data_IF_300539961622
#
_entry.id   IF_300539961622
#
_cell.length_a   1.000
_cell.length_b   1.000
_cell.length_c   1.000
_cell.angle_alpha   90.00
_cell.angle_beta   90.00
_cell.angle_gamma   90.00
#
_symmetry.space_group_name_H-M   'P 1'
#
loop_
_entity.id
_entity.type
_entity.pdbx_description
1 polymer ?
#
# COMPACT_ATOMS: atom_id res chain seq x y z
N UNK A 1 10.77 -8.39 25.53
CA UNK A 1 10.65 -7.29 25.81
C UNK A 1 9.21 -6.68 25.82
N UNK A 2 9.00 -5.87 24.38
CA UNK A 2 7.49 -5.77 23.32
C UNK A 2 6.76 -7.01 23.18
N UNK A 3 7.44 -8.29 22.53
CA UNK A 3 6.69 -9.36 22.09
C UNK A 3 6.26 -9.93 23.56
N UNK A 4 7.09 -10.32 24.59
CA UNK A 4 6.59 -10.73 26.07
C UNK A 4 5.51 -9.81 26.88
N UNK A 5 5.52 -7.93 26.59
CA UNK A 5 4.41 -7.73 27.04
C UNK A 5 3.38 -8.29 26.57
N UNK A 6 3.21 -7.93 24.63
CA UNK A 6 2.03 -8.28 24.12
C UNK A 6 1.68 -9.63 24.51
N UNK A 7 2.34 -10.70 25.08
CA UNK A 7 1.68 -11.49 25.35
C UNK A 7 1.33 -12.11 26.56
N UNK A 8 1.75 -11.28 27.34
CA UNK A 8 1.31 -10.92 28.98
C UNK A 8 -0.28 -10.37 28.93
N UNK A 9 -0.26 -9.09 27.77
CA UNK A 9 -1.75 -8.59 27.93
C UNK A 9 -2.58 -9.28 27.00
N UNK A 10 -2.17 -10.75 26.37
CA UNK A 10 -2.86 -11.40 25.84
C UNK A 10 -3.56 -12.33 26.99
N UNK A 11 -2.66 -13.03 27.53
CA UNK A 11 -3.09 -13.52 28.84
C UNK A 11 -3.77 -13.00 29.85
N UNK A 12 -3.54 -11.64 30.07
CA UNK A 12 -4.83 -11.27 30.89
C UNK A 12 -5.75 -10.74 30.55
N UNK A 13 -6.26 -11.21 29.23
CA UNK A 13 -7.59 -10.93 28.27
C UNK A 13 -7.71 -9.62 28.15
N UNK A 14 -6.74 -8.50 27.84
CA UNK A 14 -6.47 -7.11 27.39
C UNK A 14 -6.82 -7.16 25.88
N UNK A 15 -7.33 -6.57 25.54
CA UNK A 15 -8.23 -6.13 24.29
C UNK A 15 -7.11 -5.17 23.71
N UNK A 16 -6.30 -5.45 22.65
CA UNK A 16 -4.47 -4.84 22.16
C UNK A 16 -5.11 -4.04 20.37
N UNK A 17 -4.68 -3.10 20.56
CA UNK A 17 -4.83 -2.52 19.24
C UNK A 17 -3.42 -2.03 18.51
N UNK A 18 -3.60 -2.44 17.46
CA UNK A 18 -2.02 -1.99 16.40
C UNK A 18 -2.69 -0.58 15.64
N UNK A 19 -1.19 -0.30 15.68
CA UNK A 19 -1.38 1.01 14.60
C UNK A 19 -0.28 0.24 13.91
N UNK A 20 -1.01 0.66 12.34
CA UNK A 20 -0.28 0.28 11.37
C UNK A 20 -0.01 1.47 10.23
N UNK A 21 0.96 1.97 9.55
CA UNK A 21 1.49 2.89 8.81
C UNK A 21 1.65 2.19 7.38
N UNK A 22 1.53 2.64 6.33
CA UNK A 22 1.59 2.36 4.67
C UNK A 22 1.91 3.13 4.12
N UNK A 23 2.62 3.56 3.46
CA UNK A 23 3.54 4.45 2.35
C UNK A 23 2.96 4.18 1.00
N UNK A 24 2.22 4.75 0.07
CA UNK A 24 1.79 4.39 -0.74
C UNK A 24 2.68 5.14 -2.31
N UNK A 25 3.02 4.95 -3.03
CA UNK A 25 3.46 5.88 -4.10
C UNK A 25 2.58 6.16 -4.68
N UNK A 26 2.19 7.68 -5.04
CA UNK A 26 0.95 8.10 -5.69
C UNK A 26 0.91 7.98 -7.26
N UNK A 27 2.36 7.95 -7.35
CA UNK A 27 2.66 7.60 -9.16
C UNK A 27 2.57 6.27 -9.27
N UNK A 28 2.27 5.38 -8.77
CA UNK A 28 2.11 3.71 -9.12
C UNK A 28 0.62 3.32 -9.86
N UNK A 29 -0.14 4.58 -9.39
CA UNK A 29 -1.72 4.02 -10.16
C UNK A 29 -2.11 4.63 -11.44
N UNK A 30 -1.46 4.13 -12.60
CA UNK A 30 -1.84 4.60 -13.73
C UNK A 30 -3.17 3.34 -14.00
N UNK A 31 -4.18 4.08 -13.91
CA UNK A 31 -5.71 3.56 -14.75
C UNK A 31 -5.70 2.68 -15.87
N UNK A 32 -4.40 2.25 -16.42
CA UNK A 32 -4.50 1.41 -17.48
C UNK A 32 -3.86 -0.38 -16.98
N UNK A 33 -4.44 -0.38 -16.28
CA UNK A 33 -4.11 -2.29 -16.10
C UNK A 33 -3.84 -2.77 -16.95
N UNK A 34 -2.54 -3.12 -17.27
CA UNK A 34 -1.72 -4.10 -18.34
C UNK A 34 -2.72 -5.34 -18.59
N UNK A 35 -3.09 -5.12 -20.01
CA UNK A 35 -3.86 -6.18 -20.39
C UNK A 35 -2.84 -7.40 -21.54
N UNK A 36 -2.66 -8.31 -20.70
CA UNK A 36 -1.55 -9.21 -21.18
C UNK A 36 -2.29 -9.95 -22.56
N UNK A 37 -2.62 -8.98 -23.49
CA UNK A 37 -3.18 -9.91 -24.70
C UNK A 37 -3.00 -8.85 -26.16
N UNK A 38 -2.58 -8.11 -26.53
CA UNK A 38 -1.72 -7.44 -27.39
C UNK A 38 -0.78 -6.84 -28.12
N UNK A 39 0.15 -7.84 -27.75
CA UNK A 39 1.72 -7.41 -27.99
C UNK A 39 2.27 -8.40 -28.49
N UNK A 40 2.31 -7.85 -30.08
CA UNK A 40 3.35 -9.03 -31.52
C UNK A 40 4.52 -8.56 -30.84
N UNK A 41 5.26 -7.42 -31.08
CA UNK A 41 6.74 -7.15 -30.84
C UNK A 41 6.97 -6.12 -29.62
N UNK A 42 8.28 -6.08 -29.12
CA UNK A 42 9.02 -4.70 -28.66
C UNK A 42 8.39 -3.77 -29.55
N UNK A 43 8.40 -3.52 -31.06
CA UNK A 43 8.02 -2.16 -31.94
C UNK A 43 6.97 -1.56 -31.73
N UNK A 44 5.55 -2.76 -31.75
CA UNK A 44 4.25 -1.93 -31.38
C UNK A 44 4.29 -1.90 -30.08
N UNK A 45 4.84 -1.92 -29.51
CA UNK A 45 5.38 -1.26 -27.63
C UNK A 45 5.43 -0.19 -27.68
N UNK A 46 6.62 0.52 -28.33
CA UNK A 46 7.31 1.42 -28.42
C UNK A 46 6.63 2.36 -29.69
N UNK A 47 5.93 2.64 -30.34
CA UNK A 47 5.26 2.94 -31.29
C UNK A 47 3.43 3.26 -30.45
N UNK A 48 2.93 2.43 -29.84
CA UNK A 48 1.75 2.83 -28.94
C UNK A 48 2.42 3.16 -27.59
N UNK A 49 3.48 3.73 -27.12
CA UNK A 49 3.97 4.25 -25.81
C UNK A 49 3.72 3.61 -24.83
N UNK A 50 3.24 2.22 -24.99
CA UNK A 50 3.25 0.93 -23.74
C UNK A 50 4.53 1.25 -23.00
N UNK A 51 5.42 1.78 -21.77
CA UNK A 51 6.11 0.94 -21.26
C UNK A 51 5.67 -0.30 -20.21
N UNK A 52 6.57 -0.97 -20.18
CA UNK A 52 6.54 -2.16 -19.81
C UNK A 52 7.46 -1.74 -18.33
N UNK A 53 6.01 -1.75 -17.14
CA UNK A 53 6.42 -1.15 -16.17
C UNK A 53 6.05 0.37 -15.51
N UNK A 54 5.81 0.16 -14.22
CA UNK A 54 5.23 1.52 -13.98
C UNK A 54 6.91 2.60 -14.45
N UNK A 55 6.65 3.60 -14.70
CA UNK A 55 7.69 4.84 -15.07
C UNK A 55 7.97 5.01 -13.65
N UNK A 56 8.53 4.77 -13.09
CA UNK A 56 9.33 5.65 -12.28
C UNK A 56 9.54 7.39 -12.45
N UNK A 57 8.66 8.24 -11.57
CA UNK A 57 8.61 9.38 -12.62
C UNK A 57 9.69 10.33 -11.35
N UNK A 58 10.25 10.80 -12.28
CA UNK A 58 11.94 11.37 -11.69
C UNK A 58 11.01 12.83 -10.86
N UNK A 59 10.26 13.06 -10.72
CA UNK A 59 9.65 14.06 -10.20
C UNK A 59 9.70 14.04 -8.56
N UNK A 60 9.63 15.14 -7.46
CA UNK A 60 9.17 14.56 -6.35
C UNK A 60 7.95 13.87 -6.05
N UNK A 61 8.25 12.33 -4.91
CA UNK A 61 7.67 11.33 -5.07
C UNK A 61 6.36 12.13 -4.16
N UNK A 62 5.52 12.12 -4.70
CA UNK A 62 3.88 12.34 -3.68
C UNK A 62 3.48 11.18 -3.24
N UNK A 63 4.43 10.66 -2.07
CA UNK A 63 3.60 9.85 -0.89
C UNK A 63 2.46 9.69 -0.34
N UNK A 64 1.67 8.80 -0.34
CA UNK A 64 0.02 9.10 0.23
C UNK A 64 1.18 8.23 1.70
N UNK A 65 0.55 8.85 2.68
CA UNK A 65 0.97 7.74 4.20
C UNK A 65 -0.54 7.60 4.54
N UNK A 66 -0.92 6.47 5.01
CA UNK A 66 -2.38 5.55 5.09
C UNK A 66 -1.84 5.09 6.79
N UNK A 67 -2.45 5.65 7.82
CA UNK A 67 -2.58 4.82 8.97
C UNK A 67 -3.67 4.46 9.31
N UNK A 68 -3.63 3.34 9.74
CA UNK A 68 -4.72 2.54 10.28
C UNK A 68 -4.69 2.17 11.73
N UNK A 69 -6.13 1.59 12.50
CA UNK A 69 -6.25 1.11 14.05
C UNK A 69 -7.01 -0.10 14.04
N UNK A 70 -6.24 -1.06 14.22
CA UNK A 70 -7.03 -2.29 14.07
C UNK A 70 -6.93 -3.21 15.72
N UNK A 71 -7.54 -4.32 15.34
CA UNK A 71 -7.09 -5.02 16.30
C UNK A 71 -7.73 -6.80 16.41
N UNK A 72 -7.91 -7.78 16.58
CA UNK A 72 -8.10 -8.99 16.55
C UNK A 72 -9.88 -8.99 15.80
N UNK A 73 -10.33 -8.03 16.42
CA UNK A 73 -11.92 -7.97 15.45
C UNK A 73 -11.96 -7.32 14.10
N UNK A 74 -10.49 -6.20 13.69
CA UNK A 74 -10.58 -6.14 12.68
C UNK A 74 -10.53 -4.71 12.42
N UNK A 75 -10.35 -3.47 11.75
CA UNK A 75 -10.17 -2.18 11.68
C UNK A 75 -10.88 -1.45 12.48
N UNK A 76 -10.59 -0.39 13.63
CA UNK A 76 -11.36 0.23 14.21
C UNK A 76 -12.08 1.56 13.37
N UNK A 77 -12.92 1.81 13.55
CA UNK A 77 -13.98 2.59 12.67
C UNK A 77 -13.79 4.05 13.18
N UNK A 78 -13.42 5.09 12.19
CA UNK A 78 -12.49 6.24 11.92
C UNK A 78 -11.33 6.22 12.37
N UNK A 79 -10.73 5.07 12.99
CA UNK A 79 -9.27 5.17 12.77
C UNK A 79 -7.98 5.37 11.56
N UNK A 80 -8.94 5.47 10.64
CA UNK A 80 -7.87 6.30 9.59
C UNK A 80 -7.98 7.10 9.19
N UNK A 81 -6.29 7.55 9.07
CA UNK A 81 -6.12 8.45 8.39
C UNK A 81 -4.88 8.94 7.51
N UNK A 82 -5.38 9.71 6.79
CA UNK A 82 -4.73 9.51 5.11
C UNK A 82 -4.37 10.85 5.03
N UNK A 83 -2.98 10.98 4.55
CA UNK A 83 -2.35 12.45 4.69
C UNK A 83 -1.03 12.71 3.50
N UNK A 84 -0.64 13.12 2.97
CA UNK A 84 0.80 13.37 1.75
C UNK A 84 1.29 14.16 2.21
#
# INVERSE_FOLDING_TARGET
MYLDNTKKYREEGQHIYFLNETCVNAGDCTSKTWVDGIIKSHLDTFLKGLSIGAVNTSGKWKRLIVLDIGSEDGFLPGGLLCFE
#
